data_IF_931021285789
#
_entry.id   IF_931021285789
#
_cell.length_a   1.000
_cell.length_b   1.000
_cell.length_c   1.000
_cell.angle_alpha   90.00
_cell.angle_beta   90.00
_cell.angle_gamma   90.00
#
_symmetry.space_group_name_H-M   'P 1'
#
loop_
_entity.id
_entity.type
_entity.pdbx_description
1 polymer ?
#
# COMPACT_ATOMS: atom_id res chain seq x y z
N UNK A 1 15.08 2.09 -16.92
CA UNK A 1 13.53 1.89 -17.27
C UNK A 1 12.96 0.75 -16.57
N UNK A 2 11.01 1.71 -16.45
CA UNK A 2 10.36 0.55 -15.58
C UNK A 2 9.42 -0.15 -17.17
N UNK A 3 10.08 -1.47 -17.51
CA UNK A 3 9.59 -2.01 -18.66
C UNK A 3 8.34 -2.36 -18.68
N UNK A 4 7.64 -1.62 -18.54
CA UNK A 4 6.06 -1.17 -18.78
C UNK A 4 5.40 -3.07 -18.53
N UNK A 5 5.13 -3.21 -19.73
CA UNK A 5 4.32 -4.86 -19.65
C UNK A 5 5.50 -5.70 -19.01
N UNK A 6 6.21 -5.82 -19.26
CA UNK A 6 7.35 -6.72 -18.08
C UNK A 6 6.96 -6.41 -16.70
N UNK A 7 7.26 -5.53 -16.45
CA UNK A 7 7.07 -5.06 -14.76
C UNK A 7 5.48 -5.51 -13.98
N UNK A 8 4.54 -5.42 -15.15
CA UNK A 8 3.11 -6.09 -14.65
C UNK A 8 3.07 -7.51 -14.26
N UNK A 9 2.39 -8.54 -15.22
CA UNK A 9 2.42 -9.81 -14.97
C UNK A 9 3.33 -10.85 -15.02
N UNK A 10 4.90 -10.61 -15.58
CA UNK A 10 5.35 -11.34 -15.12
C UNK A 10 6.35 -11.32 -13.66
N UNK A 11 6.10 -9.67 -13.02
CA UNK A 11 6.85 -9.38 -11.61
C UNK A 11 5.53 -9.27 -11.28
N UNK A 12 5.43 -7.62 -10.79
CA UNK A 12 4.24 -7.84 -9.72
C UNK A 12 3.11 -8.41 -9.90
N UNK A 13 1.97 -8.51 -10.57
CA UNK A 13 1.13 -9.30 -10.23
C UNK A 13 1.49 -11.22 -9.61
N UNK A 14 3.05 -11.50 -10.44
CA UNK A 14 3.21 -12.46 -10.02
C UNK A 14 3.45 -13.09 -8.46
N UNK A 15 4.67 -11.84 -8.07
CA UNK A 15 5.15 -12.52 -6.85
C UNK A 15 4.43 -11.56 -5.74
N UNK A 16 2.94 -10.42 -6.03
CA UNK A 16 2.05 -10.82 -5.03
C UNK A 16 1.01 -11.53 -5.00
N UNK A 17 0.49 -11.58 -5.89
CA UNK A 17 -0.22 -13.10 -5.50
C UNK A 17 0.10 -14.38 -5.13
N UNK A 18 1.50 -15.08 -5.39
CA UNK A 18 1.97 -15.95 -4.64
C UNK A 18 2.53 -15.92 -3.48
N UNK A 19 2.88 -14.70 -2.80
CA UNK A 19 3.08 -14.22 -1.29
C UNK A 19 2.05 -14.10 -1.07
N UNK A 20 0.68 -13.55 -0.94
CA UNK A 20 -0.76 -13.54 -0.73
C UNK A 20 -1.44 -14.88 -0.36
N UNK A 21 -1.24 -15.64 -1.41
CA UNK A 21 -1.83 -16.82 -1.72
C UNK A 21 -1.08 -17.98 -0.26
N UNK A 22 0.32 -18.03 -0.50
CA UNK A 22 0.74 -18.68 0.20
C UNK A 22 0.86 -18.25 1.68
N UNK A 23 1.11 -17.10 2.35
CA UNK A 23 0.28 -16.68 3.88
C UNK A 23 -0.91 -17.43 3.92
N UNK A 24 -1.97 -16.76 3.09
CA UNK A 24 -3.05 -17.17 3.66
C UNK A 24 -3.51 -18.54 3.42
N UNK A 25 -2.98 -19.63 2.60
CA UNK A 25 -2.64 -20.47 2.71
C UNK A 25 -2.23 -21.63 3.86
N UNK A 26 -0.67 -21.00 4.43
CA UNK A 26 -0.32 -21.59 5.74
C UNK A 26 -0.93 -20.71 7.10
N UNK A 27 -1.61 -20.17 6.98
CA UNK A 27 -2.45 -19.58 8.14
C UNK A 27 -4.24 -20.41 7.90
N UNK A 28 -4.18 -21.20 6.56
CA UNK A 28 -5.91 -21.43 7.05
C UNK A 28 -6.97 -20.58 6.76
N UNK A 29 -6.58 -19.12 6.31
CA UNK A 29 -7.06 -17.94 6.07
C UNK A 29 -7.53 -17.56 4.96
N UNK A 30 -8.81 -17.19 4.61
CA UNK A 30 -9.49 -16.83 3.14
C UNK A 30 -9.58 -14.99 3.35
N UNK A 31 -9.69 -14.55 2.36
CA UNK A 31 -9.60 -13.04 1.97
C UNK A 31 -11.02 -12.05 3.05
N UNK A 32 -12.11 -12.90 3.04
CA UNK A 32 -13.21 -12.30 4.44
C UNK A 32 -12.66 -12.65 5.36
N UNK A 33 -11.38 -13.39 5.86
CA UNK A 33 -11.58 -12.86 7.24
C UNK A 33 -10.14 -12.15 7.51
N UNK A 34 -10.12 -10.99 6.53
CA UNK A 34 -9.34 -9.74 7.02
C UNK A 34 -10.17 -8.67 6.89
N UNK A 35 -10.02 -7.98 7.46
CA UNK A 35 -10.73 -6.60 7.92
C UNK A 35 -10.30 -5.72 6.51
N UNK A 36 -8.62 -5.39 6.86
CA UNK A 36 -7.97 -4.97 5.57
C UNK A 36 -7.56 -5.46 4.65
N UNK A 37 -6.84 -5.00 3.62
CA UNK A 37 -5.90 -5.43 3.12
C UNK A 37 -4.75 -4.61 2.48
N UNK A 38 -3.33 -4.08 2.43
CA UNK A 38 -2.58 -3.08 1.74
C UNK A 38 -1.81 -4.04 0.74
N UNK A 39 -1.76 -3.66 -0.53
CA UNK A 39 -0.70 -4.45 -1.67
C UNK A 39 0.14 -2.93 -1.69
N UNK A 40 1.77 -3.22 -2.15
CA UNK A 40 2.50 -2.49 -3.11
C UNK A 40 1.38 -1.60 -4.02
N UNK A 41 1.61 -0.13 -4.27
CA UNK A 41 0.82 0.45 -4.85
C UNK A 41 1.98 1.32 -6.20
N UNK A 42 1.83 0.89 -7.12
CA UNK A 42 2.73 1.37 -8.35
C UNK A 42 2.19 2.31 -9.13
N UNK A 43 0.56 2.12 -8.78
CA UNK A 43 -0.20 3.36 -9.83
C UNK A 43 -1.44 2.73 -8.79
N UNK A 44 -2.77 3.08 -9.27
CA UNK A 44 -4.03 2.97 -8.30
C UNK A 44 -5.13 1.79 -8.92
N UNK A 45 -4.36 1.16 -10.38
CA UNK A 45 -5.12 -0.15 -10.40
C UNK A 45 -4.82 -1.24 -10.17
N UNK A 46 -3.50 -1.46 -10.22
CA UNK A 46 -2.44 -2.35 -9.52
C UNK A 46 -3.32 -3.04 -8.46
N UNK A 47 -2.90 -2.43 -7.03
CA UNK A 47 -3.42 -3.42 -5.95
C UNK A 47 -4.88 -3.32 -5.76
N UNK A 48 -5.67 -2.75 -6.65
CA UNK A 48 -7.26 -2.88 -7.15
C UNK A 48 -7.32 -4.22 -7.60
N UNK A 49 -6.71 -4.49 -8.53
CA UNK A 49 -6.47 -5.71 -9.48
C UNK A 49 -6.38 -6.47 -8.73
N UNK A 50 -5.43 -6.72 -8.21
CA UNK A 50 -4.69 -8.27 -7.23
C UNK A 50 -6.10 -7.88 -5.59
N UNK A 51 -6.21 -7.18 -5.81
CA UNK A 51 -7.91 -7.72 -4.71
C UNK A 51 -8.48 -7.98 -5.28
N UNK A 52 -8.97 -7.67 -6.16
CA UNK A 52 -9.79 -8.32 -7.18
C UNK A 52 -9.72 -10.02 -7.63
N UNK A 53 -8.56 -10.13 -8.01
CA UNK A 53 -8.41 -11.14 -8.50
C UNK A 53 -8.01 -12.46 -6.70
N UNK A 54 -7.52 -12.03 -5.84
CA UNK A 54 -7.74 -12.81 -4.54
C UNK A 54 -8.89 -13.02 -3.78
N UNK A 55 -9.84 -11.77 -4.37
CA UNK A 55 -11.45 -11.68 -3.76
C UNK A 55 -11.68 -11.02 -2.82
N UNK A 56 -10.49 -10.10 -2.68
CA UNK A 56 -11.05 -8.74 -1.31
C UNK A 56 -11.59 -8.04 -2.34
N UNK A 57 -12.79 -7.10 -1.17
CA UNK A 57 -13.94 -6.52 -1.31
C UNK A 57 -13.66 -4.84 -1.41
N UNK A 58 -13.71 -3.79 -2.32
CA UNK A 58 -13.12 -2.78 -2.88
C UNK A 58 -13.00 -1.85 -1.00
N UNK A 59 -13.86 -2.13 -0.47
CA UNK A 59 -13.61 -1.34 0.97
C UNK A 59 -12.85 -2.08 1.92
N UNK A 60 -12.48 -2.93 1.92
CA UNK A 60 -11.03 -3.48 2.36
C UNK A 60 -9.71 -3.11 2.14
N UNK A 61 -10.02 -2.12 0.83
CA UNK A 61 -8.39 -1.77 0.02
C UNK A 61 -8.42 -0.30 0.24
N UNK A 62 -9.38 0.05 0.26
CA UNK A 62 -9.92 1.44 0.49
C UNK A 62 -9.19 2.41 1.39
N UNK A 63 -9.13 2.19 2.65
CA UNK A 63 -8.42 2.59 4.16
C UNK A 63 -6.72 2.48 3.77
N UNK A 64 -6.43 1.77 3.13
CA UNK A 64 -5.14 1.87 2.50
C UNK A 64 -4.57 1.80 1.35
N UNK A 65 -5.34 2.47 0.47
CA UNK A 65 -4.86 2.81 -0.91
C UNK A 65 -4.66 4.43 -1.11
N UNK A 66 -3.33 4.79 -1.18
CA UNK A 66 -2.82 6.05 -0.95
C UNK A 66 -2.20 7.06 -2.42
N UNK A 67 -1.74 5.63 -3.27
CA UNK A 67 -1.06 6.16 -4.65
C UNK A 67 -2.09 7.07 -5.02
N UNK A 68 -3.36 7.40 -5.46
CA UNK A 68 -4.07 8.53 -6.14
C UNK A 68 -3.59 10.04 -5.70
N UNK A 69 -3.27 9.82 -4.08
CA UNK A 69 -3.17 11.25 -3.41
C UNK A 69 -1.53 11.95 -3.49
N UNK A 70 -0.86 10.33 -3.14
CA UNK A 70 0.39 10.63 -3.18
C UNK A 70 1.67 10.29 -3.51
N UNK A 71 1.11 9.77 -4.84
CA UNK A 71 2.06 8.85 -5.38
C UNK A 71 2.68 7.85 -5.28
N UNK A 72 3.73 6.81 -6.15
CA UNK A 72 4.24 5.46 -5.97
C UNK A 72 5.45 6.33 -4.72
N UNK A 73 5.62 5.62 -3.44
CA UNK A 73 6.84 6.26 -2.17
C UNK A 73 7.31 4.88 -1.93
N UNK A 74 7.65 4.04 -3.53
CA UNK A 74 8.70 2.78 -3.30
C UNK A 74 8.29 1.90 -1.98
N UNK A 75 9.51 1.77 -1.76
CA UNK A 75 9.79 0.98 -0.49
C UNK A 75 8.63 1.42 0.72
N UNK A 76 8.31 2.61 0.89
CA UNK A 76 7.16 2.93 1.85
C UNK A 76 5.84 2.72 1.13
N UNK A 77 5.58 2.18 -0.20
CA UNK A 77 4.34 2.03 -0.14
C UNK A 77 3.20 1.47 0.11
N UNK A 78 3.74 0.36 0.47
CA UNK A 78 2.89 -1.00 1.66
C UNK A 78 2.94 0.13 2.93
N UNK A 79 3.77 0.33 3.77
CA UNK A 79 4.15 0.34 4.75
C UNK A 79 3.12 1.86 4.65
N UNK A 80 2.99 3.34 4.25
CA UNK A 80 2.26 4.42 4.13
C UNK A 80 1.21 4.26 4.08
N UNK A 81 0.38 3.17 3.10
CA UNK A 81 -1.06 2.16 3.33
C UNK A 81 -1.22 1.99 4.95
N UNK A 82 -0.06 0.69 5.48
CA UNK A 82 -0.77 0.09 6.53
C UNK A 82 -0.62 1.37 7.82
N UNK A 83 -0.16 2.67 7.90
CA UNK A 83 -0.47 3.62 8.57
C UNK A 83 -1.80 4.19 8.30
N UNK A 84 -2.13 4.34 7.30
CA UNK A 84 -3.50 4.95 7.23
C UNK A 84 -4.73 3.47 7.50
N UNK A 85 -4.31 2.50 7.44
CA UNK A 85 -5.14 1.43 8.13
C UNK A 85 -4.95 1.33 9.65
N UNK A 86 -4.20 1.66 9.81
CA UNK A 86 -3.80 1.53 11.21
C UNK A 86 -4.08 2.58 11.80
N UNK A 87 -4.44 3.94 11.40
CA UNK A 87 -5.72 5.77 12.10
C UNK A 87 -6.89 5.18 11.86
N UNK A 88 -7.33 3.99 11.66
CA UNK A 88 -9.04 3.70 11.41
C UNK A 88 -9.13 2.16 12.19
N UNK A 89 -8.10 1.19 12.14
CA UNK A 89 -8.51 -0.04 12.41
C UNK A 89 -8.69 -0.37 14.15
N UNK A 90 -9.51 -0.81 14.13
CA UNK A 90 -10.21 -1.50 15.81
C UNK A 90 -9.61 -2.60 16.19
N UNK A 91 -9.58 -2.41 17.59
CA UNK A 91 -9.25 -3.91 18.50
C UNK A 91 -9.95 -5.50 17.73
N UNK A 92 -9.05 -6.57 17.54
CA UNK A 92 -9.67 -7.46 16.84
C UNK A 92 -9.39 -7.86 15.31
N UNK A 93 -9.44 -6.59 14.36
CA UNK A 93 -9.22 -6.26 13.31
C UNK A 93 -8.03 -7.35 12.60
N UNK A 94 -8.07 -7.98 11.49
CA UNK A 94 -7.12 -8.43 10.91
C UNK A 94 -7.15 -8.05 9.89
N UNK A 95 -5.23 -7.26 9.41
CA UNK A 95 -4.70 -6.77 8.39
C UNK A 95 -3.67 -7.44 7.55
N UNK A 96 -4.05 -7.82 6.02
CA UNK A 96 -2.92 -8.60 5.06
C UNK A 96 -2.13 -7.11 4.36
N UNK A 97 -1.07 -7.36 4.93
CA UNK A 97 0.22 -6.85 4.05
C UNK A 97 0.74 -7.54 3.44
N UNK A 98 1.02 -7.06 1.98
CA UNK A 98 1.97 -7.73 0.96
C UNK A 98 2.66 -6.57 -0.02
N UNK A 99 3.94 -6.48 0.61
CA UNK A 99 4.65 -5.68 0.04
C UNK A 99 4.95 -6.11 -1.57
N UNK A 100 5.86 -5.42 -2.16
CA UNK A 100 6.64 -5.87 -3.81
C UNK A 100 7.92 -5.21 -3.62
N UNK A 101 9.46 -5.66 -4.29
CA UNK A 101 10.49 -5.32 -4.92
C UNK A 101 10.70 -5.70 -6.34
N UNK A 102 10.79 -4.48 -7.40
CA UNK A 102 11.37 -5.21 -8.51
C UNK A 102 12.96 -6.01 -8.68
N UNK A 103 12.95 -6.97 -9.14
CA UNK A 103 14.37 -8.12 -9.22
C UNK A 103 14.03 -9.24 -9.22
N UNK A 104 13.25 -9.69 -9.03
CA UNK A 104 11.62 -9.33 -8.11
C UNK A 104 11.89 -9.82 -6.36
N UNK A 105 10.69 -9.57 -5.87
CA UNK A 105 10.28 -10.49 -4.81
C UNK A 105 9.03 -9.84 -3.81
N UNK A 106 8.27 -10.69 -2.70
CA UNK A 106 7.22 -10.20 -2.28
C UNK A 106 7.25 -10.19 -0.93
N UNK A 107 7.22 -9.52 0.11
CA UNK A 107 7.30 -9.66 1.34
C UNK A 107 5.25 -9.82 1.86
N UNK A 108 4.53 -10.91 2.38
CA UNK A 108 3.70 -10.97 3.02
C UNK A 108 3.69 -10.94 4.45
N UNK A 109 2.50 -10.16 5.03
CA UNK A 109 2.29 -9.98 6.87
C UNK A 109 0.79 -10.09 6.97
N UNK A 110 0.55 -11.30 7.94
CA UNK A 110 -1.05 -11.47 8.35
C UNK A 110 -0.41 -10.79 10.03
N UNK A 111 -1.53 -9.32 9.84
CA UNK A 111 -1.30 -8.86 11.37
C UNK A 111 -2.47 -8.78 12.13
N UNK A 112 -2.70 -8.68 13.42
CA UNK A 112 -4.02 -8.77 14.33
C UNK A 112 -3.54 -7.95 15.20
N UNK A 113 -4.80 -6.61 15.08
CA UNK A 113 -4.23 -5.30 16.07
C UNK A 113 -5.35 -5.89 17.25
N UNK A 114 -4.38 -5.41 18.73
CA UNK A 114 -4.68 -5.54 19.30
C UNK A 114 -5.16 -4.75 20.32
N UNK A 115 -6.26 -4.47 21.78
CA UNK A 115 -6.60 -3.95 22.52
C UNK A 115 -5.82 -2.34 23.00
N UNK A 116 -4.59 -2.12 22.22
CA UNK A 116 -3.97 -1.07 22.52
C UNK A 116 -3.81 -0.18 21.58
N UNK A 117 -4.58 -0.37 20.73
CA UNK A 117 -3.88 0.80 19.16
C UNK A 117 -4.94 1.55 19.34
N UNK A 118 -6.59 1.70 20.21
CA UNK A 118 -6.84 2.86 20.43
C UNK A 118 -6.77 3.76 21.28
N UNK A 119 -5.70 3.44 22.29
CA UNK A 119 -4.45 4.44 22.94
C UNK A 119 -3.53 5.42 22.27
N UNK A 120 -2.87 4.33 21.44
CA UNK A 120 -1.84 4.69 20.52
C UNK A 120 -1.95 5.77 19.37
N UNK A 121 -3.15 5.51 18.81
CA UNK A 121 -3.93 6.50 17.48
C UNK A 121 -3.93 7.86 17.86
N UNK A 122 -4.14 8.09 19.10
CA UNK A 122 -4.13 9.41 19.07
C UNK A 122 -2.97 10.28 19.59
N UNK A 123 -1.54 9.29 19.22
CA UNK A 123 -0.86 9.97 20.18
C UNK A 123 0.32 10.53 18.99
N UNK A 124 0.26 10.40 18.04
CA UNK A 124 0.68 11.27 16.60
C UNK A 124 -0.14 11.60 15.54
N UNK A 125 0.05 12.84 14.78
CA UNK A 125 -0.80 12.94 13.74
C UNK A 125 -0.77 12.18 12.67
N UNK A 126 -2.42 11.86 12.23
CA UNK A 126 -3.09 10.92 11.28
C UNK A 126 -1.98 10.75 10.32
N UNK A 127 -2.31 10.24 9.10
CA UNK A 127 -1.64 9.86 7.97
C UNK A 127 -2.36 10.74 7.23
N UNK A 128 -3.85 11.35 7.10
CA UNK A 128 -4.87 12.06 6.65
C UNK A 128 -3.98 13.67 6.86
N UNK A 129 -3.97 13.82 8.40
CA UNK A 129 -3.40 15.22 8.73
C UNK A 129 -1.77 15.37 7.77
N UNK A 130 -1.27 14.58 7.47
CA UNK A 130 0.40 14.69 6.77
C UNK A 130 -0.37 15.41 5.03
N UNK A 131 -1.43 14.33 4.98
CA UNK A 131 -1.69 14.77 3.07
C UNK A 131 -2.77 15.84 3.18
N UNK A 132 -3.59 16.17 3.75
CA UNK A 132 -4.01 17.65 4.41
C UNK A 132 -3.42 18.61 4.26
N UNK A 133 -1.90 18.74 5.00
CA UNK A 133 -1.40 20.18 5.25
C UNK A 133 0.12 19.96 3.73
N UNK A 134 -0.45 19.65 2.80
CA UNK A 134 0.69 19.53 1.69
C UNK A 134 0.73 21.16 0.94
N UNK A 135 1.11 21.70 0.32
CA UNK A 135 1.45 22.50 -0.56
C UNK A 135 1.73 22.96 -1.96
N UNK A 136 0.65 22.98 -2.52
CA UNK A 136 0.30 22.91 -4.34
C UNK A 136 1.44 23.69 -4.87
N UNK A 137 2.13 22.96 -5.61
CA UNK A 137 2.86 23.41 -7.04
C UNK A 137 3.53 23.44 -8.24
N UNK A 138 3.48 24.49 -9.05
CA UNK A 138 3.74 24.40 -10.08
C UNK A 138 4.51 23.04 -10.70
N UNK A 139 4.58 23.21 -12.45
CA UNK A 139 6.02 22.53 -12.76
C UNK A 139 6.98 23.02 -12.61
N UNK A 140 7.40 24.33 -12.70
CA UNK A 140 8.90 24.67 -12.77
C UNK A 140 9.57 24.69 -11.43
N UNK A 141 8.53 25.27 -10.21
CA UNK A 141 8.92 25.14 -9.13
C UNK A 141 9.66 23.51 -8.24
N UNK A 142 8.92 22.52 -9.27
CA UNK A 142 8.81 21.19 -8.80
C UNK A 142 10.13 20.54 -10.01
N UNK A 143 10.06 20.95 -11.19
CA UNK A 143 11.50 20.68 -11.89
C UNK A 143 12.91 21.52 -10.50
N UNK A 144 12.61 22.28 -10.27
CA UNK A 144 13.72 23.18 -9.84
C UNK A 144 14.12 22.39 -8.43
N UNK A 145 13.33 22.29 -7.74
CA UNK A 145 13.34 21.57 -6.56
C UNK A 145 13.89 19.75 -6.86
N UNK A 146 13.40 19.05 -7.96
CA UNK A 146 13.80 17.97 -7.95
C UNK A 146 15.32 17.97 -8.94
N UNK A 147 16.10 19.03 -9.06
CA UNK A 147 17.11 19.47 -10.15
C UNK A 147 16.99 18.67 -11.62
N UNK A 148 15.48 18.51 -11.64
CA UNK A 148 15.62 18.44 -13.47
C UNK A 148 15.74 19.57 -14.45
N UNK A 149 16.41 20.81 -14.38
CA UNK A 149 16.68 21.65 -14.57
C UNK A 149 17.83 21.84 -15.07
N UNK A 150 18.59 21.54 -16.81
CA UNK A 150 20.18 21.62 -16.76
C UNK A 150 20.26 23.21 -17.02
N UNK A 151 20.88 24.09 -16.29
CA UNK A 151 21.82 25.41 -16.48
C UNK A 151 22.60 24.90 -17.13
N UNK A 152 23.18 25.13 -18.77
CA UNK A 152 24.23 25.56 -19.77
C UNK A 152 24.90 26.70 -18.97
#
# INVERSE_FOLDING_TARGET
EHGERFTGEPSYFKHILEAAEAIMAELGSKPADYRYVVFHQPNTKFPQRVGKQLGFKPEQIQAGLLVPVIGNVYAGSALVGLTAVLDVAEAGDRILLVSYGSGAGSDAFSLRVNERLPERQGLANKTQDYIARRIEIDYATYARFRGKLTLK
#
